data_IF_015816049337
#
_entry.id   IF_015816049337
#
_cell.length_a   1.000
_cell.length_b   1.000
_cell.length_c   1.000
_cell.angle_alpha   90.00
_cell.angle_beta   90.00
_cell.angle_gamma   90.00
#
_symmetry.space_group_name_H-M   'P 1'
#
loop_
_entity.id
_entity.type
_entity.pdbx_description
1 polymer ?
#
# COMPACT_ATOMS: atom_id res chain seq x y z
N UNK A 1 -19.31 -0.55 -19.47
CA UNK A 1 -18.01 0.72 -19.18
C UNK A 1 -18.00 1.11 -17.91
N UNK A 2 -17.23 0.86 -16.79
CA UNK A 2 -16.44 1.57 -15.80
C UNK A 2 -15.19 2.10 -15.32
N UNK A 3 -15.46 3.72 -15.08
CA UNK A 3 -14.54 4.00 -14.71
C UNK A 3 -13.99 3.94 -13.17
N UNK A 4 -12.64 3.32 -13.01
CA UNK A 4 -12.34 3.12 -11.54
C UNK A 4 -11.43 4.11 -10.55
N UNK A 5 -11.42 5.03 -11.43
CA UNK A 5 -10.40 5.70 -10.67
C UNK A 5 -8.93 5.46 -10.62
N UNK A 6 -8.62 5.97 -9.29
CA UNK A 6 -7.77 5.47 -8.63
C UNK A 6 -8.02 4.20 -8.11
N UNK A 7 -8.74 3.32 -7.95
CA UNK A 7 -8.39 1.87 -6.92
C UNK A 7 -7.80 1.23 -7.80
N UNK A 8 -7.43 1.06 -9.37
CA UNK A 8 -6.68 0.02 -10.09
C UNK A 8 -5.63 0.67 -10.60
N UNK A 9 -4.43 0.07 -10.43
CA UNK A 9 -3.02 0.41 -10.92
C UNK A 9 -2.74 -0.35 -12.32
N UNK A 10 -2.73 0.68 -13.34
CA UNK A 10 -2.48 -0.30 -14.64
C UNK A 10 -1.00 -0.73 -14.57
N UNK A 11 -0.80 -1.52 -15.39
CA UNK A 11 -0.07 -2.78 -15.45
C UNK A 11 1.68 -1.52 -15.40
N UNK A 12 1.62 -1.05 -16.07
CA UNK A 12 2.91 0.45 -16.31
C UNK A 12 2.75 0.67 -14.62
N UNK A 13 1.94 1.11 -13.67
CA UNK A 13 2.30 1.72 -12.44
C UNK A 13 2.41 0.32 -11.42
N UNK A 14 2.06 -0.76 -11.65
CA UNK A 14 2.40 -1.71 -10.95
C UNK A 14 3.65 -1.87 -9.95
N UNK A 15 4.76 -1.56 -11.00
CA UNK A 15 6.39 -1.26 -10.93
C UNK A 15 6.38 0.09 -10.26
N UNK A 16 5.49 0.39 -9.39
CA UNK A 16 5.97 1.72 -8.20
C UNK A 16 6.60 0.58 -7.04
N UNK A 17 7.72 1.61 -6.62
CA UNK A 17 7.96 0.46 -5.55
C UNK A 17 7.08 1.21 -3.95
N UNK A 18 6.71 2.12 -3.99
CA UNK A 18 5.34 1.99 -2.89
C UNK A 18 3.67 2.80 -3.25
N UNK A 19 3.03 2.15 -3.92
CA UNK A 19 2.03 2.56 -4.71
C UNK A 19 0.97 3.30 -3.16
N UNK A 20 0.27 4.31 -3.76
CA UNK A 20 -0.17 5.32 -2.91
C UNK A 20 -1.86 4.73 -2.80
N UNK A 21 -2.06 4.64 -1.53
CA UNK A 21 -3.52 4.49 -1.12
C UNK A 21 -3.52 5.13 -0.14
N UNK A 22 -4.62 6.08 0.58
CA UNK A 22 -5.47 6.43 1.84
C UNK A 22 -5.42 5.52 2.85
N UNK A 23 -6.17 4.21 2.71
CA UNK A 23 -6.53 2.71 2.77
C UNK A 23 -6.20 2.01 1.77
N UNK A 24 -5.66 1.07 2.50
CA UNK A 24 -5.32 -0.61 1.61
C UNK A 24 -6.18 -1.16 1.69
N UNK A 25 -6.86 -1.22 3.02
CA UNK A 25 -7.80 -2.42 3.14
C UNK A 25 -9.02 -1.89 2.27
N UNK A 26 -9.64 -0.17 2.25
CA UNK A 26 -10.74 0.02 1.51
C UNK A 26 -10.44 -0.27 -0.27
N UNK A 27 -8.98 -0.17 -0.40
CA UNK A 27 -8.97 -0.37 -1.96
C UNK A 27 -8.92 -1.83 -2.09
N UNK A 28 -8.70 -2.55 -1.18
CA UNK A 28 -8.84 -4.08 -1.90
C UNK A 28 -10.03 -4.40 -1.63
N UNK A 29 -10.80 -4.14 -0.73
CA UNK A 29 -12.54 -3.97 -1.15
C UNK A 29 -13.06 -4.05 -1.98
N UNK A 30 -12.75 -2.19 -2.30
CA UNK A 30 -12.98 -1.50 -3.80
C UNK A 30 -12.81 -2.43 -4.96
N UNK A 31 -10.99 -2.88 -5.23
CA UNK A 31 -11.23 -3.88 -5.97
C UNK A 31 -12.13 -4.99 -6.04
N UNK A 32 -12.44 -6.06 -4.86
CA UNK A 32 -13.29 -6.84 -5.25
C UNK A 32 -14.62 -6.51 -5.81
N UNK A 33 -15.35 -5.78 -5.71
CA UNK A 33 -16.43 -5.33 -6.06
C UNK A 33 -16.35 -4.89 -7.29
N UNK A 34 -14.95 -4.72 -7.79
CA UNK A 34 -14.97 -4.42 -9.34
C UNK A 34 -15.13 -5.84 -10.34
N UNK A 35 -14.78 -6.76 -9.55
CA UNK A 35 -15.11 -7.85 -10.06
C UNK A 35 -16.40 -8.81 -10.55
N UNK A 36 -17.32 -8.33 -9.86
CA UNK A 36 -18.55 -8.63 -10.23
C UNK A 36 -19.41 -7.74 -10.95
N UNK A 37 -18.87 -6.44 -11.62
CA UNK A 37 -19.57 -5.43 -12.16
C UNK A 37 -19.42 -6.25 -13.66
N UNK A 38 -19.10 -6.73 -14.18
CA UNK A 38 -19.58 -7.45 -15.98
C UNK A 38 -19.42 -5.97 -17.12
N UNK A 39 -18.51 -5.34 -16.78
CA UNK A 39 -18.39 -4.02 -17.65
C UNK A 39 -17.50 -4.70 -18.99
N UNK A 40 -17.69 -4.26 -20.04
CA UNK A 40 -16.70 -4.52 -21.28
C UNK A 40 -15.35 -4.20 -21.17
N UNK A 41 -15.47 -2.56 -20.30
CA UNK A 41 -14.35 -1.80 -20.57
C UNK A 41 -14.46 -1.15 -18.57
N UNK A 42 -12.96 -1.20 -18.11
CA UNK A 42 -12.45 -0.73 -17.18
C UNK A 42 -11.96 0.37 -17.42
N UNK A 43 -11.61 1.82 -17.16
CA UNK A 43 -10.93 2.59 -17.61
C UNK A 43 -10.32 3.10 -16.07
N UNK A 44 -8.82 3.68 -15.90
CA UNK A 44 -8.39 4.02 -14.90
C UNK A 44 -7.85 4.98 -14.64
N UNK A 45 -7.65 6.29 -13.67
CA UNK A 45 -7.15 7.31 -13.91
C UNK A 45 -5.77 8.02 -14.36
N UNK A 46 -5.00 6.65 -14.30
CA UNK A 46 -3.69 7.16 -14.91
C UNK A 46 -3.31 6.15 -15.76
N UNK A 47 -3.55 6.34 -17.19
CA UNK A 47 -3.26 5.79 -17.93
C UNK A 47 -3.50 4.17 -18.13
N UNK A 48 -4.40 3.99 -18.60
CA UNK A 48 -5.11 2.23 -18.91
C UNK A 48 -6.08 2.11 -19.23
N UNK A 49 -6.83 1.31 -20.38
CA UNK A 49 -8.28 0.53 -19.92
C UNK A 49 -7.51 -0.92 -20.05
N UNK A 50 -8.70 -1.33 -19.80
CA UNK A 50 -8.77 -3.01 -19.61
C UNK A 50 -9.84 -4.21 -20.02
N UNK A 51 -9.64 -4.66 -20.28
CA UNK A 51 -10.81 -5.63 -20.89
C UNK A 51 -11.49 -6.44 -19.76
N UNK A 52 -12.88 -6.91 -20.04
CA UNK A 52 -13.32 -8.11 -18.72
C UNK A 52 -12.50 -8.95 -18.89
N UNK A 53 -12.13 -9.32 -20.04
CA UNK A 53 -11.04 -10.50 -19.83
C UNK A 53 -9.71 -10.46 -18.85
N UNK A 54 -9.84 -9.51 -18.59
CA UNK A 54 -8.04 -9.03 -17.89
C UNK A 54 -8.50 -8.52 -16.47
N UNK A 55 -9.91 -7.95 -15.82
CA UNK A 55 -9.80 -7.24 -15.09
C UNK A 55 -9.42 -7.87 -13.29
N UNK A 56 -9.99 -9.78 -13.98
CA UNK A 56 -9.67 -10.66 -12.30
C UNK A 56 -8.10 -10.12 -12.32
N UNK A 57 -7.27 -10.45 -13.44
CA UNK A 57 -6.02 -10.65 -13.35
C UNK A 57 -5.24 -9.58 -12.73
N UNK A 58 -5.67 -8.05 -13.33
CA UNK A 58 -4.75 -7.00 -12.93
C UNK A 58 -5.73 -6.53 -11.19
N UNK A 59 -6.58 -7.17 -11.26
CA UNK A 59 -7.06 -6.84 -9.48
C UNK A 59 -5.88 -7.97 -8.64
N UNK A 60 -5.95 -9.00 -9.20
CA UNK A 60 -5.08 -9.80 -8.25
C UNK A 60 -3.71 -9.51 -7.99
N UNK A 61 -2.95 -8.51 -9.68
CA UNK A 61 -1.20 -8.05 -9.18
C UNK A 61 -1.62 -6.88 -8.80
N UNK A 62 -2.58 -6.14 -8.63
CA UNK A 62 -2.60 -4.66 -7.33
C UNK A 62 -2.99 -5.59 -6.43
N UNK A 63 -3.57 -6.43 -6.03
CA UNK A 63 -3.19 -6.56 -4.41
C UNK A 63 -2.39 -7.65 -4.00
N UNK A 64 -1.65 -8.42 -5.03
CA UNK A 64 -0.46 -8.58 -4.63
C UNK A 64 0.64 -7.53 -4.44
N UNK A 65 0.66 -6.66 -5.05
CA UNK A 65 1.93 -5.77 -4.89
C UNK A 65 1.33 -5.09 -3.53
N UNK A 66 0.31 -5.00 -2.96
CA UNK A 66 0.20 -4.22 -1.45
C UNK A 66 0.56 -5.43 -0.74
N UNK A 67 0.52 -6.57 -0.73
CA UNK A 67 0.26 -7.43 0.54
C UNK A 67 1.92 -7.75 -0.32
N UNK A 68 2.45 -8.01 -1.02
CA UNK A 68 4.46 -7.96 -0.64
C UNK A 68 4.85 -6.53 -0.07
N UNK A 69 4.14 -5.79 -0.33
CA UNK A 69 4.78 -4.62 0.03
C UNK A 69 4.70 -4.32 1.98
N UNK A 70 3.21 -4.64 2.03
CA UNK A 70 3.18 -4.47 3.35
C UNK A 70 3.85 -5.76 4.08
N UNK A 71 4.03 -7.17 3.91
CA UNK A 71 5.15 -8.01 4.00
C UNK A 71 6.32 -7.55 4.47
N UNK A 72 7.10 -6.90 3.03
CA UNK A 72 8.50 -6.18 3.31
C UNK A 72 8.83 -5.13 4.25
N UNK A 73 7.59 -4.22 4.73
CA UNK A 73 7.83 -3.86 5.77
C UNK A 73 7.36 -4.23 7.24
N UNK A 74 6.68 -5.07 7.33
CA UNK A 74 6.64 -5.79 8.22
C UNK A 74 7.38 -6.43 8.66
N UNK A 75 8.63 -6.83 7.83
CA UNK A 75 10.49 -7.61 7.90
C UNK A 75 11.30 -6.49 8.54
N UNK A 76 10.99 -5.23 8.42
CA UNK A 76 11.30 -4.28 8.64
C UNK A 76 11.57 -4.24 10.58
N UNK A 77 10.12 -4.10 11.27
CA UNK A 77 9.79 -4.02 12.57
C UNK A 77 10.47 -5.26 12.93
N UNK A 78 11.65 -5.28 13.27
CA UNK A 78 12.23 -6.61 13.94
C UNK A 78 11.94 -6.07 15.37
N UNK A 79 11.94 -5.18 16.26
CA UNK A 79 12.18 -4.67 18.04
C UNK A 79 10.54 -3.65 17.64
N UNK A 80 10.22 -3.24 18.68
CA UNK A 80 9.25 -1.76 18.87
C UNK A 80 10.07 -0.54 18.53
N UNK A 81 9.87 -0.37 16.98
CA UNK A 81 9.72 1.00 16.63
C UNK A 81 9.15 2.27 16.31
N UNK A 82 9.60 3.35 16.51
CA UNK A 82 8.81 4.62 16.09
C UNK A 82 8.27 4.60 14.91
N UNK A 83 7.03 5.66 14.25
CA UNK A 83 7.03 5.30 12.76
C UNK A 83 8.42 5.67 11.97
N UNK A 84 9.33 6.73 12.74
CA UNK A 84 10.26 7.72 11.92
C UNK A 84 11.18 6.65 11.79
N UNK A 85 11.51 5.53 12.77
CA UNK A 85 12.23 4.31 12.59
C UNK A 85 11.93 3.65 11.07
N UNK A 86 10.89 3.11 11.25
CA UNK A 86 10.46 2.92 10.04
C UNK A 86 10.22 3.08 8.84
N UNK A 87 10.00 4.45 8.62
CA UNK A 87 10.18 5.07 7.35
C UNK A 87 11.74 5.04 7.15
N UNK A 88 12.84 5.43 8.12
CA UNK A 88 14.10 5.67 7.63
C UNK A 88 14.64 4.20 6.85
N UNK A 89 13.87 3.00 7.81
CA UNK A 89 14.18 1.31 7.74
C UNK A 89 13.94 1.33 5.87
N UNK A 90 12.56 2.02 5.83
CA UNK A 90 11.89 1.35 4.41
C UNK A 90 12.64 2.54 3.43
N UNK A 91 12.55 3.69 3.20
CA UNK A 91 13.45 4.48 2.70
C UNK A 91 14.78 4.09 2.31
N UNK A 92 15.50 3.28 3.17
CA UNK A 92 16.62 2.95 2.70
C UNK A 92 16.99 1.32 2.30
N UNK A 93 15.60 0.59 2.58
CA UNK A 93 15.01 -0.75 1.63
C UNK A 93 14.57 -0.35 0.34
N UNK A 94 14.10 0.48 0.14
CA UNK A 94 13.44 0.92 -1.48
C UNK A 94 14.40 1.54 -2.18
N UNK A 95 15.47 2.29 -1.75
CA UNK A 95 16.27 3.38 -1.90
C UNK A 95 15.79 4.83 -2.43
N UNK A 96 14.97 5.17 -1.41
CA UNK A 96 14.06 6.31 -1.88
C UNK A 96 14.56 7.48 -1.07
N UNK A 97 15.91 8.11 -1.84
CA UNK A 97 16.67 8.89 -1.64
C UNK A 97 16.08 10.31 -2.36
N UNK A 98 15.83 11.33 -1.93
CA UNK A 98 15.46 12.81 -2.35
C UNK A 98 15.82 13.89 -1.39
N UNK A 99 15.97 15.13 -2.32
CA UNK A 99 16.43 16.04 -1.79
C UNK A 99 15.18 17.46 -1.81
N UNK A 100 13.97 16.79 -2.46
CA UNK A 100 12.93 17.34 -2.31
C UNK A 100 12.21 17.38 -1.45
N UNK A 101 11.77 17.80 -0.52
CA UNK A 101 10.84 18.35 0.85
C UNK A 101 9.24 17.53 0.55
N UNK A 102 8.53 17.94 -0.85
CA UNK A 102 7.18 17.61 -1.29
C UNK A 102 7.42 15.52 -1.66
N UNK A 103 8.68 15.45 -2.03
CA UNK A 103 8.92 13.61 -2.32
C UNK A 103 9.03 12.87 -1.69
N UNK A 104 10.17 13.63 0.01
CA UNK A 104 10.04 12.92 1.00
C UNK A 104 9.00 13.15 2.01
N UNK A 105 7.91 14.08 2.06
CA UNK A 105 6.59 14.00 2.48
C UNK A 105 5.60 12.46 1.81
N UNK A 106 5.89 12.42 0.78
CA UNK A 106 5.21 11.52 0.17
C UNK A 106 5.22 9.96 0.37
N UNK A 107 6.66 9.66 0.17
CA UNK A 107 7.05 8.53 1.08
C UNK A 107 7.04 8.52 2.43
N UNK A 108 7.24 9.07 3.50
CA UNK A 108 6.94 8.98 4.84
C UNK A 108 5.33 8.62 4.97
N UNK A 109 4.42 9.23 4.04
CA UNK A 109 3.17 9.16 3.94
C UNK A 109 2.77 7.59 3.68
N UNK A 110 3.27 7.26 2.31
CA UNK A 110 2.69 6.31 2.07
C UNK A 110 3.46 4.72 2.50
N UNK A 111 4.51 5.15 3.23
CA UNK A 111 4.67 3.96 4.16
C UNK A 111 4.03 4.15 5.42
N UNK A 112 3.58 4.97 6.14
CA UNK A 112 2.53 4.97 7.18
C UNK A 112 1.33 4.09 7.06
N UNK A 113 0.66 4.65 5.46
CA UNK A 113 -0.86 4.11 4.89
C UNK A 113 -0.49 2.07 5.51
N UNK A 114 0.90 1.56 5.17
CA UNK A 114 1.10 0.67 5.03
C UNK A 114 1.16 -0.14 6.47
N UNK A 115 1.82 1.06 7.36
CA UNK A 115 1.56 0.53 9.03
C UNK A 115 0.36 0.65 9.29
N UNK A 116 -0.33 1.30 9.12
CA UNK A 116 -1.97 1.27 9.62
C UNK A 116 -2.59 0.36 8.98
N UNK A 117 -2.15 -0.31 7.72
CA UNK A 117 -3.29 -1.64 7.22
C UNK A 117 -2.27 -2.62 8.10
N UNK A 118 -1.23 -2.44 8.94
CA UNK A 118 -0.53 -3.78 8.97
C UNK A 118 -1.23 -3.80 10.38
N UNK A 119 -1.77 -2.54 11.25
CA UNK A 119 -2.06 -2.70 12.59
C UNK A 119 -3.77 -3.13 12.46
N UNK A 120 -4.07 -2.36 11.44
CA UNK A 120 -5.35 -3.20 11.45
C UNK A 120 -5.96 -4.10 11.07
N UNK A 121 -5.19 -4.74 10.51
CA UNK A 121 -5.17 -6.46 9.96
C UNK A 121 -4.32 -7.16 11.67
N UNK A 122 -4.05 -6.42 12.16
CA UNK A 122 -3.26 -7.32 13.60
C UNK A 122 -2.01 -7.69 13.30
N UNK A 123 -1.03 -7.29 12.01
CA UNK A 123 -0.45 -7.73 12.10
C UNK A 123 0.98 -7.11 12.87
N UNK A 124 0.96 -6.03 12.84
CA UNK A 124 1.54 -5.03 13.97
C UNK A 124 0.58 -4.17 15.10
N UNK A 125 0.95 -4.70 16.44
CA UNK A 125 0.33 -3.78 17.83
C UNK A 125 1.40 -2.40 18.06
N UNK A 126 0.25 -1.19 18.37
CA UNK A 126 0.88 0.10 18.98
C UNK A 126 1.14 -0.38 19.93
N UNK A 127 1.64 0.52 20.70
CA UNK A 127 1.84 1.14 22.40
C UNK A 127 2.26 2.32 22.42
N UNK A 128 1.83 2.90 23.54
CA UNK A 128 2.49 4.39 23.56
C UNK A 128 3.10 4.45 24.97
N UNK A 129 4.19 4.94 24.71
CA UNK A 129 5.31 4.92 25.88
C UNK A 129 5.72 6.20 26.46
N UNK A 130 5.47 6.65 27.34
CA UNK A 130 6.15 8.25 27.70
C UNK A 130 5.32 9.51 26.17
N UNK A 131 4.75 8.95 25.69
CA UNK A 131 3.84 9.67 24.76
C UNK A 131 4.76 9.47 23.32
N UNK A 132 5.22 8.39 23.01
CA UNK A 132 5.98 8.27 22.13
C UNK A 132 5.02 7.19 21.67
N UNK A 133 4.41 6.79 20.50
CA UNK A 133 3.61 5.46 19.80
C UNK A 133 4.81 4.17 19.02
N UNK A 134 4.46 3.64 19.75
CA UNK A 134 5.88 2.40 19.29
C UNK A 134 5.19 0.94 18.57
N UNK A 135 5.51 0.80 17.65
CA UNK A 135 4.88 -0.36 16.42
C UNK A 135 5.26 -1.42 16.95
N UNK A 136 5.11 -2.72 16.98
CA UNK A 136 5.61 -3.66 17.58
C UNK A 136 5.27 -5.28 16.19
N UNK A 137 5.44 -6.17 16.33
CA UNK A 137 5.20 -7.52 16.48
C UNK A 137 4.85 -7.95 17.36
N UNK A 138 3.34 -8.65 17.52
CA UNK A 138 2.46 -9.26 18.07
C UNK A 138 3.20 -10.41 18.88
N UNK A 139 3.42 -10.39 20.40
CA UNK A 139 4.21 -11.42 20.95
C UNK A 139 3.33 -12.61 20.89
N UNK A 140 4.07 -13.80 20.65
CA UNK A 140 3.71 -15.08 20.62
C UNK A 140 3.29 -15.75 21.43
#
# INVERSE_FOLDING_TARGET
MCYTADALLSYEMIEAKLPYSLSHQAAIDSREKLRGLGCDYYIMAHRGVCGSGEIDTLIEENQKLVRCRAQEIFELVDRPMTASEIDQAACARYELYTRKNRRALRFERNIRFFVEYLVDTGQLEMSCQRGVVLYSRPKA
#
